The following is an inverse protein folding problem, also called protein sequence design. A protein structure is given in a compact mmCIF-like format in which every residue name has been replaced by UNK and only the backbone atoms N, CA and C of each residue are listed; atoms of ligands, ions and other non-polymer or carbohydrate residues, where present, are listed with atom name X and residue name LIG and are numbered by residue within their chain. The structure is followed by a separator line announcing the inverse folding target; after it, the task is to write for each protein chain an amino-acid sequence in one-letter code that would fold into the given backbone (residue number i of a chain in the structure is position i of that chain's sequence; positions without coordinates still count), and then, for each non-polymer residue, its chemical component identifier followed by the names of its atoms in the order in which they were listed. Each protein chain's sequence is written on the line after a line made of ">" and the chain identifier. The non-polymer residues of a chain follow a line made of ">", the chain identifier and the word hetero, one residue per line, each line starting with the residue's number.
data_IF_253165047917
#
_entry.id   IF_253165047917
#
_cell.length_a   1.000
_cell.length_b   1.000
_cell.length_c   1.000
_cell.angle_alpha   90.00
_cell.angle_beta   90.00
_cell.angle_gamma   90.00
#
_symmetry.space_group_name_H-M   'P 1'
#
loop_
_entity.id
_entity.type
_entity.pdbx_description
1 polymer ?
#
# COMPACT_ATOMS: atom_id res chain seq x y z
N UNK A 1 13.11 4.76 -7.77
CA UNK A 1 12.57 4.63 -7.11
C UNK A 1 11.11 3.60 -7.02
N UNK A 2 10.94 2.64 -6.45
CA UNK A 2 10.00 1.68 -6.82
C UNK A 2 8.63 2.20 -5.86
N UNK A 3 7.48 1.17 -6.91
CA UNK A 3 6.15 1.55 -5.98
C UNK A 3 6.25 1.26 -4.96
N UNK A 4 6.91 0.19 -4.50
CA UNK A 4 6.61 -0.19 -3.07
C UNK A 4 7.09 0.85 -2.19
N UNK A 5 8.56 1.30 -2.50
CA UNK A 5 8.85 2.41 -1.28
C UNK A 5 8.33 3.87 -1.55
N UNK A 6 7.29 4.38 -2.79
CA UNK A 6 6.20 5.59 -2.22
C UNK A 6 5.32 4.75 -1.60
N UNK A 7 4.74 3.96 -1.88
CA UNK A 7 3.71 3.62 -0.95
C UNK A 7 3.80 3.70 0.58
N UNK A 8 4.93 2.75 0.57
CA UNK A 8 5.41 2.56 2.26
C UNK A 8 5.35 4.06 3.06
N UNK A 9 6.03 5.02 1.86
CA UNK A 9 6.53 6.52 2.63
C UNK A 9 5.10 7.40 2.15
N UNK A 10 4.22 6.85 1.32
CA UNK A 10 2.98 8.07 1.56
C UNK A 10 1.74 7.19 2.74
N UNK A 11 2.20 6.14 3.16
CA UNK A 11 1.60 5.45 4.32
C UNK A 11 2.29 5.76 5.80
N UNK A 12 3.19 5.75 5.91
CA UNK A 12 3.87 6.59 6.84
C UNK A 12 3.57 7.82 7.38
N UNK A 13 3.87 8.57 6.16
CA UNK A 13 3.21 10.03 6.24
C UNK A 13 1.69 10.27 6.72
N UNK A 14 1.06 9.31 6.65
CA UNK A 14 -0.44 9.32 6.81
C UNK A 14 -0.65 8.50 8.22
N UNK A 15 1.14 7.90 9.12
CA UNK A 15 0.71 7.38 10.21
C UNK A 15 -0.24 6.13 10.40
N UNK A 16 -0.32 5.65 9.34
CA UNK A 16 -1.01 4.11 8.67
C UNK A 16 0.07 2.89 9.13
N UNK A 17 -0.53 1.86 9.97
CA UNK A 17 -0.19 0.89 9.97
C UNK A 17 -0.29 -0.07 8.62
N UNK A 18 0.55 -1.32 7.97
CA UNK A 18 0.06 -1.96 7.04
C UNK A 18 -1.37 -2.67 7.79
N UNK A 19 -1.80 -2.74 8.57
CA UNK A 19 -3.23 -3.14 8.40
C UNK A 19 -4.18 -2.17 8.47
N UNK A 20 -3.50 -1.22 9.03
CA UNK A 20 -4.81 0.13 8.60
C UNK A 20 -4.76 0.41 7.04
N UNK A 21 -3.38 0.25 6.45
CA UNK A 21 -4.42 1.02 5.07
C UNK A 21 -4.24 -0.26 4.02
N UNK A 22 -4.50 -2.00 4.79
CA UNK A 22 -5.37 -2.73 4.05
C UNK A 22 -6.21 -2.62 3.84
N UNK A 23 -6.93 -2.46 5.56
CA UNK A 23 -8.01 -2.32 5.68
C UNK A 23 -8.95 -1.63 4.80
N UNK A 24 -8.52 -0.14 4.65
CA UNK A 24 -8.73 0.75 3.94
C UNK A 24 -8.78 0.30 2.42
N UNK A 25 -8.16 -0.12 2.08
CA UNK A 25 -7.65 -0.18 0.52
C UNK A 25 -8.25 -1.57 0.32
N UNK A 26 -8.97 -2.16 1.01
CA UNK A 26 -9.83 -3.78 0.58
C UNK A 26 -8.96 -4.52 0.48
N UNK A 27 -7.57 -4.63 0.66
CA UNK A 27 -6.63 -5.90 0.57
C UNK A 27 -6.11 -6.07 1.65
N UNK A 28 -5.63 -7.50 1.47
CA UNK A 28 -5.07 -8.08 3.00
C UNK A 28 -3.49 -7.43 2.95
N UNK A 29 -3.33 -7.53 4.21
CA UNK A 29 -2.16 -6.56 4.98
C UNK A 29 -0.82 -7.56 4.33
N UNK A 30 -0.86 -9.31 3.74
CA UNK A 30 -0.05 -9.66 3.26
C UNK A 30 0.31 -9.49 1.54
N UNK A 31 -0.69 -9.05 1.14
CA UNK A 31 -0.44 -8.43 -0.50
C UNK A 31 0.21 -6.96 0.12
N UNK A 32 -0.10 -6.16 0.77
CA UNK A 32 0.23 -4.89 1.14
C UNK A 32 2.06 -4.68 1.30
N UNK A 33 2.61 -5.96 2.59
CA UNK A 33 3.78 -6.42 2.41
C UNK A 33 4.41 -6.63 1.76
N UNK A 34 3.79 -7.53 0.77
CA UNK A 34 4.48 -7.67 -0.49
C UNK A 34 4.92 -6.98 -1.53
N UNK A 35 3.79 -5.55 -2.12
CA UNK A 35 3.81 -4.52 -2.54
C UNK A 35 4.81 -3.57 -2.20
N UNK A 36 5.39 -3.67 -0.96
CA UNK A 36 6.26 -2.60 -0.56
C UNK A 36 7.36 -3.16 -0.32
N UNK A 37 7.57 -4.58 -0.02
CA UNK A 37 9.19 -4.69 -0.73
C UNK A 37 9.50 -5.42 -1.88
N UNK A 38 8.39 -4.77 -2.68
CA UNK A 38 8.71 -5.87 -4.10
C UNK A 38 8.89 -6.67 -4.76
N UNK A 39 7.76 -7.51 -4.00
CA UNK A 39 7.67 -8.91 -4.10
C UNK A 39 6.28 -8.92 -5.39
N UNK A 40 5.43 -8.06 -4.85
CA UNK A 40 4.13 -7.89 -6.11
C UNK A 40 3.89 -7.13 -6.78
N UNK A 41 2.78 -6.51 -7.97
CA UNK A 41 2.29 -5.31 -7.83
C UNK A 41 1.33 -5.00 -6.96
N UNK A 42 1.70 -3.43 -6.89
CA UNK A 42 0.14 -3.12 -6.02
C UNK A 42 -1.56 -3.63 -7.38
N UNK A 43 -1.85 -4.24 -6.27
CA UNK A 43 -3.60 -4.05 -7.21
C UNK A 43 -4.35 -2.78 -7.47
N UNK A 44 -5.47 -3.24 -8.31
CA UNK A 44 -6.09 -2.40 -8.87
C UNK A 44 -6.70 -1.38 -7.46
N UNK A 45 -7.10 -1.87 -6.95
CA UNK A 45 -7.50 -1.18 -5.74
C UNK A 45 -6.99 -0.29 -5.09
N UNK A 46 -5.33 -1.05 -3.89
CA UNK A 46 -4.81 -0.07 -4.07
C UNK A 46 -4.01 0.91 -4.70
N UNK A 47 -3.94 1.12 -6.09
CA UNK A 47 -3.58 2.06 -6.42
C UNK A 47 -4.69 3.09 -7.07
N UNK A 48 -6.55 2.37 -6.67
CA UNK A 48 -6.67 3.50 -6.98
C UNK A 48 -7.46 4.17 -5.47
N UNK A 49 -6.84 3.93 -4.86
CA UNK A 49 -6.62 4.27 -3.38
C UNK A 49 -5.89 5.34 -2.83
N UNK A 50 -4.70 4.77 -3.22
CA UNK A 50 -3.50 5.83 -3.53
C UNK A 50 -4.04 6.84 -4.43
N UNK A 51 -4.70 7.02 -5.59
CA UNK A 51 -4.98 7.97 -6.24
C UNK A 51 -5.78 9.43 -6.18
N UNK A 52 -6.80 8.36 -5.36
CA UNK A 52 -7.90 9.32 -5.05
C UNK A 52 -7.75 10.09 -3.56
N UNK A 53 -6.67 9.42 -2.99
CA UNK A 53 -6.48 10.21 -1.44
C UNK A 53 -5.45 11.38 -1.48
#
# INVERSE_FOLDING_TARGET
>A
MSVGVLLRDWRQRRHLSQLDLAVEAEVSARHLSFVETGRSKPSRELVLHLIVE
#
